data_IF_725952375145
#
_entry.id   IF_725952375145
#
_cell.length_a   1.000
_cell.length_b   1.000
_cell.length_c   1.000
_cell.angle_alpha   90.00
_cell.angle_beta   90.00
_cell.angle_gamma   90.00
#
_symmetry.space_group_name_H-M   'P 1'
#
loop_
_entity.id
_entity.type
_entity.pdbx_description
1 polymer ?
#
# COMPACT_ATOMS: atom_id res chain seq x y z
N UNK A 1 2.14 10.75 49.67
CA UNK A 1 2.88 11.62 49.40
C UNK A 1 3.37 12.15 47.83
N UNK A 2 3.98 10.66 47.33
CA UNK A 2 4.84 10.32 46.08
C UNK A 2 3.93 10.70 44.99
N UNK A 3 2.56 10.47 44.98
CA UNK A 3 2.03 10.47 43.57
C UNK A 3 1.78 12.25 43.21
N UNK A 4 1.93 12.70 44.40
CA UNK A 4 1.31 14.37 44.07
C UNK A 4 2.55 14.78 43.50
N UNK A 5 4.19 14.44 43.80
CA UNK A 5 4.92 14.94 43.64
C UNK A 5 5.57 14.37 41.85
N UNK A 6 4.73 12.97 41.15
CA UNK A 6 5.20 12.71 40.44
C UNK A 6 3.93 13.52 39.57
N UNK A 7 2.71 13.70 39.38
CA UNK A 7 2.02 14.46 38.76
C UNK A 7 2.73 15.95 38.30
N UNK A 8 2.92 16.69 39.79
CA UNK A 8 3.79 17.85 39.09
C UNK A 8 4.86 17.73 38.64
N UNK A 9 5.61 17.02 38.55
CA UNK A 9 6.77 16.37 37.56
C UNK A 9 6.48 16.40 35.99
N UNK A 10 5.06 15.72 35.81
CA UNK A 10 4.67 15.46 34.59
C UNK A 10 4.18 16.46 34.29
N UNK A 11 3.41 17.48 35.07
CA UNK A 11 3.15 18.92 34.34
C UNK A 11 3.79 19.59 34.08
N UNK A 12 5.55 19.65 34.78
CA UNK A 12 5.96 20.97 34.42
C UNK A 12 6.88 20.20 33.05
N UNK A 13 7.52 18.81 32.93
CA UNK A 13 7.76 18.34 31.56
C UNK A 13 6.78 18.64 30.78
N UNK A 14 5.55 18.49 30.52
CA UNK A 14 4.67 19.23 29.37
C UNK A 14 4.59 20.58 29.16
N UNK A 15 4.67 21.34 29.98
CA UNK A 15 4.86 22.70 29.93
C UNK A 15 6.04 23.19 29.10
N UNK A 16 7.42 22.80 29.78
CA UNK A 16 8.43 22.92 28.99
C UNK A 16 8.31 22.60 27.33
N UNK A 17 8.09 21.44 27.66
CA UNK A 17 7.89 20.86 25.58
C UNK A 17 7.09 21.45 25.13
N UNK A 18 6.14 22.20 25.24
CA UNK A 18 4.95 23.05 24.69
C UNK A 18 5.56 24.36 23.85
N UNK A 19 6.63 25.22 25.29
CA UNK A 19 7.32 26.01 25.46
C UNK A 19 8.51 25.30 24.32
N UNK A 20 8.98 24.49 23.95
CA UNK A 20 9.95 24.68 22.66
C UNK A 20 9.45 24.15 21.24
N UNK A 21 7.53 23.96 21.25
CA UNK A 21 6.97 24.31 20.02
C UNK A 21 7.06 25.96 19.56
N UNK A 22 7.08 26.69 20.01
CA UNK A 22 7.16 28.06 19.72
C UNK A 22 8.18 28.53 19.30
N UNK A 23 9.14 27.76 19.01
CA UNK A 23 10.65 27.95 18.38
C UNK A 23 10.27 29.26 17.20
N UNK A 24 11.44 30.09 17.29
CA UNK A 24 12.11 30.66 15.82
C UNK A 24 11.54 30.40 14.30
N UNK A 25 10.75 30.19 13.64
CA UNK A 25 11.04 29.82 12.41
C UNK A 25 12.16 29.60 11.66
N UNK A 26 12.99 29.03 11.48
CA UNK A 26 14.89 29.22 11.02
C UNK A 26 14.51 30.13 9.84
N UNK A 27 15.57 30.81 9.59
CA UNK A 27 15.53 31.97 8.81
C UNK A 27 15.87 31.38 7.18
N UNK A 28 14.80 31.26 6.64
CA UNK A 28 14.60 30.70 4.87
C UNK A 28 14.88 31.39 4.53
N UNK A 29 14.61 33.21 4.79
CA UNK A 29 14.61 34.36 4.00
C UNK A 29 15.64 34.27 3.46
N UNK A 30 17.17 33.70 3.99
CA UNK A 30 17.94 34.21 3.49
C UNK A 30 18.78 33.38 2.36
N UNK A 31 17.94 31.94 2.30
CA UNK A 31 18.07 31.08 0.85
C UNK A 31 18.35 32.03 -0.60
N UNK A 32 17.64 32.28 -0.34
CA UNK A 32 17.09 33.03 -1.82
C UNK A 32 18.26 34.33 -2.61
N UNK A 33 18.96 34.22 -3.44
CA UNK A 33 20.00 35.17 -3.89
C UNK A 33 19.36 36.38 -4.79
N UNK A 34 20.00 37.73 -4.36
CA UNK A 34 19.21 38.90 -4.72
C UNK A 34 18.99 38.16 -6.74
N UNK A 35 19.71 37.61 -7.21
CA UNK A 35 19.37 36.96 -8.35
C UNK A 35 18.42 36.24 -8.31
N UNK A 36 18.18 35.93 -7.83
CA UNK A 36 17.24 34.63 -7.95
C UNK A 36 16.01 35.50 -7.73
N UNK A 37 15.60 36.50 -6.30
CA UNK A 37 14.73 37.28 -6.50
C UNK A 37 13.93 38.12 -7.18
N UNK A 38 15.20 38.46 -8.14
CA UNK A 38 15.00 39.54 -9.60
C UNK A 38 14.81 38.07 -10.94
N UNK A 39 14.88 36.66 -10.86
CA UNK A 39 14.65 35.73 -11.94
C UNK A 39 13.48 36.15 -11.89
N UNK A 40 13.40 35.74 -13.42
CA UNK A 40 12.07 35.47 -13.58
C UNK A 40 11.65 33.70 -13.44
N UNK A 41 10.22 33.46 -13.51
CA UNK A 41 9.50 32.20 -12.74
C UNK A 41 9.90 31.63 -14.18
N UNK A 42 10.01 29.98 -13.76
CA UNK A 42 10.33 29.25 -14.64
C UNK A 42 8.99 28.75 -15.49
N UNK A 43 9.18 28.69 -16.51
CA UNK A 43 8.12 28.19 -17.86
C UNK A 43 7.56 26.48 -16.78
N UNK A 44 6.56 26.94 -16.85
CA UNK A 44 5.68 25.37 -16.29
C UNK A 44 5.49 24.37 -17.18
N UNK A 45 5.87 22.92 -17.16
CA UNK A 45 5.65 21.78 -17.86
C UNK A 45 4.47 21.32 -17.99
N UNK A 46 4.17 21.31 -19.08
CA UNK A 46 2.57 20.48 -19.04
C UNK A 46 2.62 19.40 -18.80
N UNK A 47 1.34 18.77 -17.87
CA UNK A 47 0.66 17.97 -17.14
C UNK A 47 -0.15 16.98 -17.82
N UNK A 48 -0.63 17.28 -19.22
CA UNK A 48 -1.04 16.59 -19.76
C UNK A 48 -0.36 15.00 -20.44
N UNK A 49 0.79 14.93 -20.43
CA UNK A 49 1.36 13.93 -21.19
C UNK A 49 1.85 12.90 -20.14
N UNK A 50 1.63 13.49 -18.85
CA UNK A 50 1.90 12.24 -17.42
C UNK A 50 0.55 11.79 -17.56
N UNK A 51 -0.73 12.73 -17.22
CA UNK A 51 -1.93 12.43 -17.30
C UNK A 51 -2.64 11.37 -17.95
N UNK A 52 -1.88 11.41 -19.73
CA UNK A 52 -2.59 10.19 -20.52
C UNK A 52 -1.79 9.06 -20.02
N UNK A 53 -0.63 9.42 -20.19
CA UNK A 53 -0.28 8.22 -19.34
C UNK A 53 -0.19 6.98 -18.27
N UNK A 54 -0.68 7.87 -16.91
CA UNK A 54 -1.37 7.16 -16.42
C UNK A 54 -2.86 6.65 -16.49
N UNK A 55 -3.22 7.62 -17.54
CA UNK A 55 -4.68 7.02 -17.93
C UNK A 55 -4.71 5.64 -19.00
N UNK A 56 -3.38 5.31 -19.54
CA UNK A 56 -3.55 4.26 -20.56
C UNK A 56 -2.86 2.90 -19.72
N UNK A 57 -2.15 3.13 -18.96
CA UNK A 57 -2.11 2.09 -17.38
C UNK A 57 -3.17 1.58 -16.64
N UNK A 58 -4.25 2.25 -16.58
CA UNK A 58 -5.50 2.19 -15.63
C UNK A 58 -6.08 0.70 -16.34
N UNK A 59 -6.32 -0.27 -15.19
CA UNK A 59 -6.78 -1.60 -15.28
C UNK A 59 -8.38 -1.36 -15.19
N UNK A 60 -9.30 -1.52 -16.66
CA UNK A 60 -10.51 -1.88 -16.77
C UNK A 60 -11.00 -2.72 -15.76
N UNK A 61 -11.89 -1.97 -14.32
CA UNK A 61 -12.18 -2.57 -13.57
C UNK A 61 -13.06 -4.08 -14.04
N UNK A 62 -14.30 -3.62 -15.10
CA UNK A 62 -15.31 -3.99 -15.08
C UNK A 62 -14.78 -5.86 -15.35
N UNK A 63 -14.12 -5.03 -16.91
CA UNK A 63 -13.10 -6.14 -17.71
C UNK A 63 -12.52 -7.20 -16.59
N UNK A 64 -11.82 -6.51 -15.95
CA UNK A 64 -11.08 -7.59 -14.91
C UNK A 64 -11.58 -8.24 -14.34
N UNK A 65 -13.07 -7.87 -13.94
CA UNK A 65 -13.80 -8.59 -12.43
C UNK A 65 -14.37 -9.82 -13.63
N UNK A 66 -15.02 -9.67 -14.88
CA UNK A 66 -15.06 -10.79 -15.76
C UNK A 66 -14.02 -11.60 -15.82
N UNK A 67 -12.83 -11.18 -16.04
CA UNK A 67 -12.03 -12.37 -16.53
C UNK A 67 -11.78 -12.96 -15.59
N UNK A 68 -11.57 -12.44 -14.24
CA UNK A 68 -11.38 -13.51 -12.56
C UNK A 68 -12.51 -14.11 -12.89
N UNK A 69 -13.73 -13.51 -12.43
CA UNK A 69 -14.91 -15.07 -12.67
C UNK A 69 -15.08 -16.21 -13.66
N UNK A 70 -15.27 -15.79 -14.84
CA UNK A 70 -14.18 -16.56 -16.06
C UNK A 70 -13.60 -17.62 -15.59
N UNK A 71 -12.44 -16.97 -15.11
CA UNK A 71 -11.10 -18.08 -14.54
C UNK A 71 -11.70 -19.04 -13.24
N UNK A 72 -11.93 -18.36 -12.41
CA UNK A 72 -12.63 -18.88 -11.21
C UNK A 72 -13.39 -20.01 -11.63
N UNK A 73 -14.80 -19.71 -12.62
CA UNK A 73 -15.64 -20.86 -13.02
C UNK A 73 -15.19 -21.92 -13.49
N UNK A 74 -13.89 -21.93 -14.30
CA UNK A 74 -13.36 -22.96 -15.25
C UNK A 74 -12.48 -23.60 -13.81
N UNK A 75 -11.60 -22.80 -13.10
CA UNK A 75 -10.88 -23.82 -12.07
C UNK A 75 -12.11 -24.18 -11.28
N UNK A 76 -13.30 -24.16 -10.78
CA UNK A 76 -14.08 -24.97 -9.69
C UNK A 76 -14.57 -26.29 -10.86
N UNK A 77 -14.69 -25.85 -12.10
CA UNK A 77 -15.39 -26.90 -13.32
C UNK A 77 -14.44 -28.21 -13.39
N UNK A 78 -12.79 -27.36 -13.47
CA UNK A 78 -12.17 -29.02 -13.38
C UNK A 78 -11.77 -29.38 -12.30
N UNK A 79 -12.23 -28.45 -11.01
CA UNK A 79 -11.86 -29.10 -9.45
C UNK A 79 -12.74 -30.70 -9.22
N UNK A 80 -14.05 -29.60 -9.55
CA UNK A 80 -15.00 -30.64 -9.77
C UNK A 80 -14.69 -32.44 -10.34
N UNK A 81 -14.35 -31.93 -11.74
CA UNK A 81 -14.35 -33.04 -12.68
C UNK A 81 -13.60 -34.23 -11.96
N UNK A 82 -11.92 -33.38 -11.14
CA UNK A 82 -11.25 -34.29 -10.43
C UNK A 82 -11.47 -34.63 -8.81
N UNK A 83 -12.27 -34.63 -8.54
CA UNK A 83 -12.51 -34.96 -7.27
C UNK A 83 -13.32 -36.23 -7.23
N UNK A 84 -13.63 -37.04 -8.61
CA UNK A 84 -14.18 -37.97 -8.51
C UNK A 84 -12.97 -39.33 -8.04
N UNK A 85 -13.63 -40.64 -8.04
CA UNK A 85 -12.47 -41.69 -8.21
C UNK A 85 -11.79 -41.88 -9.27
N UNK A 86 -10.73 -41.30 -9.55
CA UNK A 86 -9.54 -41.60 -10.80
C UNK A 86 -9.29 -42.68 -11.15
N UNK A 87 -9.44 -43.56 -9.93
CA UNK A 87 -8.96 -45.08 -9.55
C UNK A 87 -10.36 -46.19 -9.67
N UNK A 88 -10.69 -47.20 -10.53
CA UNK A 88 -11.15 -48.19 -10.16
C UNK A 88 -10.96 -48.97 -9.05
N UNK A 89 -11.91 -49.48 -7.98
CA UNK A 89 -11.53 -50.36 -7.35
C UNK A 89 -10.31 -51.46 -7.22
N UNK A 90 -10.06 -52.12 -8.44
CA UNK A 90 -9.51 -53.37 -8.75
C UNK A 90 -8.00 -52.71 -8.68
N UNK A 91 -7.95 -51.28 -9.23
CA UNK A 91 -6.97 -50.13 -9.64
C UNK A 91 -6.35 -49.93 -8.28
N UNK A 92 -7.12 -48.98 -7.09
CA UNK A 92 -6.61 -48.96 -5.88
C UNK A 92 -6.63 -50.28 -5.03
N UNK A 93 -7.06 -51.47 -5.57
CA UNK A 93 -6.69 -52.64 -4.50
C UNK A 93 -5.05 -53.25 -5.09
N UNK A 94 -5.00 -53.28 -6.23
CA UNK A 94 -3.53 -53.65 -6.88
C UNK A 94 -2.45 -52.51 -5.97
N UNK A 95 -2.72 -50.82 -6.20
CA UNK A 95 -1.61 -50.29 -5.32
C UNK A 95 -1.79 -50.54 -3.70
N UNK A 96 -2.76 -50.77 -3.05
CA UNK A 96 -2.49 -51.43 -1.76
C UNK A 96 -1.77 -52.57 -1.75
N UNK A 97 -1.77 -53.63 -2.50
CA UNK A 97 -1.03 -54.96 -2.44
C UNK A 97 0.47 -54.77 -2.78
N UNK A 98 0.56 -53.82 -3.85
CA UNK A 98 2.03 -53.40 -4.07
C UNK A 98 2.75 -52.07 -3.11
N UNK A 99 2.24 -51.97 -1.86
CA UNK A 99 2.79 -51.13 -0.65
C UNK A 99 2.74 -51.80 0.42
N UNK A 100 2.71 -53.16 0.38
CA UNK A 100 3.07 -53.99 1.38
C UNK A 100 4.41 -54.81 1.16
#
# INVERSE_FOLDING_TARGET
>A
MVMKWRASFCSLSLALLALSACTQFPALDRTITPALENADYPALVPLDPLLASATAGRVDAVQTEAALNARVARLRARAARLRGSVLSGREKQRLEQGLQ
#
